data_IF_443365711122
#
_entry.id   IF_443365711122
#
_cell.length_a   1.000
_cell.length_b   1.000
_cell.length_c   1.000
_cell.angle_alpha   90.00
_cell.angle_beta   90.00
_cell.angle_gamma   90.00
#
_symmetry.space_group_name_H-M   'P 1'
#
loop_
_entity.id
_entity.type
_entity.pdbx_description
1 polymer ?
#
# COMPACT_ATOMS: atom_id res chain seq x y z
N UNK A 1 15.79 16.10 27.84
CA UNK A 1 15.03 15.59 26.71
C UNK A 1 15.25 14.05 26.21
N UNK A 2 14.33 13.54 26.80
CA UNK A 2 14.63 11.97 26.54
C UNK A 2 13.74 11.86 24.37
N UNK A 3 14.69 11.11 24.04
CA UNK A 3 14.76 10.69 22.87
C UNK A 3 13.62 9.02 23.05
N UNK A 4 12.56 9.60 22.46
CA UNK A 4 11.40 8.12 22.59
C UNK A 4 12.08 6.91 21.50
N UNK A 5 13.04 6.20 22.09
CA UNK A 5 12.88 4.90 21.41
C UNK A 5 11.73 4.29 21.07
N UNK A 6 11.18 4.42 19.61
CA UNK A 6 10.08 3.70 19.05
C UNK A 6 10.75 2.36 19.60
N UNK A 7 9.68 1.64 20.37
CA UNK A 7 9.99 -0.09 20.70
C UNK A 7 9.74 -0.80 18.96
N UNK A 8 10.82 -1.50 18.58
CA UNK A 8 11.16 -2.05 17.18
C UNK A 8 10.91 -3.15 17.54
N UNK A 9 9.18 -3.51 16.83
CA UNK A 9 8.46 -4.78 16.94
C UNK A 9 9.85 -5.62 16.26
N UNK A 10 9.58 -6.95 16.44
CA UNK A 10 10.67 -7.89 16.78
C UNK A 10 9.86 -8.51 14.68
N UNK A 11 10.77 -7.69 14.04
CA UNK A 11 10.57 -8.01 12.37
C UNK A 11 12.00 -9.62 12.69
N UNK A 12 11.08 -10.54 12.39
CA UNK A 12 12.00 -11.89 12.13
C UNK A 12 12.02 -11.34 10.55
N UNK A 13 13.73 -11.99 10.51
CA UNK A 13 13.55 -11.35 8.86
C UNK A 13 14.56 -13.31 8.16
N UNK A 14 14.18 -13.46 7.40
CA UNK A 14 14.38 -15.11 6.61
C UNK A 14 15.12 -14.46 5.48
N UNK A 15 15.64 -13.64 4.88
CA UNK A 15 16.60 -13.02 4.29
C UNK A 15 16.05 -11.41 4.69
N UNK A 16 16.98 -10.66 2.81
CA UNK A 16 16.11 -8.99 2.94
C UNK A 16 14.62 -9.61 2.70
N UNK A 17 13.90 -10.16 3.06
CA UNK A 17 12.34 -10.34 3.26
C UNK A 17 12.00 -10.19 5.12
N UNK A 18 11.54 -8.89 4.88
CA UNK A 18 10.77 -8.40 6.27
C UNK A 18 9.61 -9.47 6.71
N UNK A 19 9.11 -10.25 7.38
CA UNK A 19 7.80 -9.77 7.74
C UNK A 19 6.51 -8.90 8.40
N UNK A 20 5.78 -8.66 7.62
CA UNK A 20 4.15 -7.66 7.96
C UNK A 20 3.50 -8.52 8.58
N UNK A 21 3.62 -9.22 9.74
CA UNK A 21 2.80 -9.71 10.79
C UNK A 21 1.79 -9.30 10.89
N UNK A 22 1.16 -8.05 11.16
CA UNK A 22 -0.03 -7.47 11.09
C UNK A 22 -1.18 -7.43 9.66
N UNK A 23 0.01 -7.69 8.72
CA UNK A 23 -0.91 -8.23 7.08
C UNK A 23 -1.05 -9.24 6.87
N UNK A 24 0.10 -10.03 7.18
CA UNK A 24 -0.14 -11.68 7.07
C UNK A 24 1.04 -11.33 5.05
N UNK A 25 2.05 -10.15 5.65
CA UNK A 25 2.49 -10.40 4.21
C UNK A 25 4.12 -10.53 3.76
N UNK A 26 4.64 -10.90 3.31
CA UNK A 26 5.99 -10.76 3.61
C UNK A 26 6.67 -9.08 2.02
N UNK A 27 7.56 -8.49 2.91
CA UNK A 27 7.73 -7.17 2.30
C UNK A 27 9.70 -7.67 1.90
N UNK A 28 9.79 -7.21 0.85
CA UNK A 28 11.47 -7.39 0.43
C UNK A 28 11.93 -6.16 0.53
N UNK A 29 13.71 -5.96 1.07
CA UNK A 29 13.90 -4.73 1.51
C UNK A 29 13.93 -3.81 0.68
N UNK A 30 14.34 -3.83 -0.05
CA UNK A 30 15.24 -3.58 -1.48
C UNK A 30 14.01 -2.79 -2.03
N UNK A 31 12.74 -3.88 -2.19
CA UNK A 31 11.58 -4.00 -3.23
C UNK A 31 10.59 -2.87 -2.75
N UNK A 32 9.85 -2.32 -3.41
CA UNK A 32 8.45 -1.45 -3.03
C UNK A 32 7.86 -1.60 -2.98
N UNK A 33 7.64 -2.92 -2.85
CA UNK A 33 6.52 -3.79 -2.98
C UNK A 33 6.10 -5.45 -2.03
N UNK A 34 5.11 -5.81 -1.27
CA UNK A 34 4.65 -7.07 -0.63
C UNK A 34 4.63 -7.98 -1.42
N UNK A 35 4.34 -8.95 -0.73
CA UNK A 35 4.55 -10.30 -1.69
C UNK A 35 3.97 -11.47 -1.16
N UNK A 36 3.38 -12.25 -1.19
CA UNK A 36 2.33 -13.13 -0.61
C UNK A 36 3.54 -14.15 -0.37
N UNK A 37 3.36 -15.55 0.41
CA UNK A 37 4.40 -16.62 0.40
C UNK A 37 5.00 -17.28 -1.10
N UNK A 38 3.82 -17.60 -1.47
CA UNK A 38 4.17 -18.55 -3.16
C UNK A 38 4.67 -17.54 -3.99
N UNK A 39 4.83 -16.27 -4.17
CA UNK A 39 5.44 -15.39 -5.01
C UNK A 39 7.22 -15.43 -4.50
N UNK A 40 7.31 -15.63 -3.61
CA UNK A 40 9.04 -15.82 -3.10
C UNK A 40 9.69 -16.55 -4.05
N UNK A 41 9.12 -17.86 -4.45
CA UNK A 41 9.60 -18.83 -5.37
C UNK A 41 9.81 -18.13 -6.58
N UNK A 42 9.00 -17.18 -7.24
CA UNK A 42 8.80 -16.84 -8.52
C UNK A 42 9.76 -15.94 -8.16
N UNK A 43 9.45 -14.65 -7.12
CA UNK A 43 10.73 -13.36 -7.43
C UNK A 43 12.08 -13.83 -6.90
N UNK A 44 12.65 -14.45 -6.49
CA UNK A 44 13.71 -15.35 -6.34
C UNK A 44 14.37 -15.95 -7.70
N UNK A 45 13.54 -16.50 -8.19
CA UNK A 45 13.68 -17.01 -9.36
C UNK A 45 14.28 -16.21 -10.90
N UNK A 46 13.16 -15.05 -10.81
CA UNK A 46 13.27 -13.71 -11.55
C UNK A 46 13.95 -12.67 -11.55
N UNK A 47 14.66 -12.25 -10.29
CA UNK A 47 15.47 -11.12 -9.73
C UNK A 47 16.66 -11.75 -9.08
N UNK A 48 16.36 -12.96 -8.28
CA UNK A 48 17.59 -13.20 -7.75
C UNK A 48 18.18 -14.76 -8.06
N UNK A 49 19.08 -14.14 -9.78
CA UNK A 49 19.58 -15.42 -10.51
C UNK A 49 20.76 -15.98 -9.83
N UNK A 50 21.63 -14.97 -9.05
CA UNK A 50 22.89 -15.17 -8.16
C UNK A 50 22.59 -15.83 -7.32
N UNK A 51 21.55 -16.24 -6.39
CA UNK A 51 21.43 -16.86 -5.46
C UNK A 51 21.46 -18.36 -5.72
N UNK A 52 22.12 -19.48 -5.38
CA UNK A 52 22.42 -20.75 -5.57
C UNK A 52 20.87 -21.45 -5.78
N UNK A 53 20.49 -22.51 -6.37
CA UNK A 53 19.03 -23.81 -6.16
C UNK A 53 18.78 -23.73 -5.36
N UNK A 54 19.80 -24.51 -4.53
CA UNK A 54 19.59 -24.93 -2.98
C UNK A 54 19.15 -23.70 -1.82
N UNK A 55 19.51 -22.80 -2.17
CA UNK A 55 19.64 -21.48 -0.67
C UNK A 55 18.20 -20.72 -1.33
N UNK A 56 17.73 -20.87 -2.28
CA UNK A 56 16.23 -20.48 -2.89
C UNK A 56 15.20 -21.30 -2.42
N UNK A 57 15.57 -22.34 -2.55
CA UNK A 57 14.54 -23.62 -2.04
C UNK A 57 14.11 -23.54 -0.70
N UNK A 58 15.41 -23.46 0.12
CA UNK A 58 15.46 -23.25 1.78
C UNK A 58 14.93 -22.06 1.86
N UNK A 59 15.23 -20.81 1.57
CA UNK A 59 14.08 -19.48 1.46
C UNK A 59 12.70 -19.92 1.34
N UNK A 60 12.42 -20.73 0.13
CA UNK A 60 11.01 -20.89 0.31
C UNK A 60 10.14 -21.34 0.99
N UNK A 61 10.75 -22.31 1.36
CA UNK A 61 10.56 -23.53 2.92
C UNK A 61 10.34 -22.81 3.66
N UNK A 62 11.67 -21.56 3.95
CA UNK A 62 10.99 -20.73 5.32
C UNK A 62 10.07 -20.25 5.07
N UNK A 63 9.31 -19.30 4.26
CA UNK A 63 8.48 -18.64 3.92
C UNK A 63 7.17 -19.03 3.69
N UNK A 64 7.47 -20.79 3.47
CA UNK A 64 6.05 -21.25 3.60
C UNK A 64 5.69 -22.10 5.15
N UNK A 65 6.94 -21.44 6.21
CA UNK A 65 6.67 -22.70 7.18
C UNK A 65 6.07 -21.04 8.54
N UNK A 66 5.79 -19.90 7.69
CA UNK A 66 5.64 -18.75 8.82
C UNK A 66 4.10 -18.92 8.82
N UNK A 67 3.38 -19.17 9.96
CA UNK A 67 2.00 -19.30 10.57
C UNK A 67 1.48 -17.89 9.80
N UNK A 68 0.51 -18.00 9.64
CA UNK A 68 -0.56 -16.97 9.14
C UNK A 68 -0.33 -16.02 8.13
N UNK A 69 0.44 -16.47 7.22
CA UNK A 69 0.96 -15.44 6.17
C UNK A 69 -0.16 -15.74 4.78
N UNK A 70 -0.37 -14.67 4.15
CA UNK A 70 -1.22 -14.92 2.51
C UNK A 70 -0.21 -15.66 2.34
N UNK A 71 -0.86 -16.70 1.37
CA UNK A 71 0.16 -17.66 0.72
C UNK A 71 -0.10 -17.19 -1.06
N UNK A 72 -1.40 -17.04 -1.49
CA UNK A 72 -1.73 -16.34 -2.48
C UNK A 72 -3.34 -15.76 -3.22
N UNK A 73 -2.96 -15.27 -4.48
CA UNK A 73 -3.61 -14.31 -4.97
C UNK A 73 -5.11 -14.29 -4.16
N UNK A 74 -5.64 -15.45 -4.56
CA UNK A 74 -7.18 -15.72 -3.71
C UNK A 74 -7.22 -15.16 -2.24
N UNK A 75 -6.25 -15.60 -1.61
CA UNK A 75 -6.44 -15.34 -0.15
C UNK A 75 -6.32 -13.70 0.09
N UNK A 76 -6.09 -12.92 -1.03
CA UNK A 76 -5.23 -11.65 -0.76
C UNK A 76 -6.86 -10.64 -0.53
N UNK A 77 -8.28 -11.77 -0.50
CA UNK A 77 -9.50 -10.91 -0.17
C UNK A 77 -9.67 -10.62 1.05
N UNK A 78 -8.62 -11.50 2.49
CA UNK A 78 -8.24 -11.66 3.66
C UNK A 78 -8.18 -10.34 4.37
N UNK A 79 -6.63 -9.75 3.25
CA UNK A 79 -6.09 -9.14 3.62
C UNK A 79 -6.71 -7.64 4.33
N UNK A 80 -6.28 -7.48 5.17
CA UNK A 80 -7.37 -6.55 6.05
C UNK A 80 -5.93 -4.87 6.04
N UNK A 81 -6.72 -4.00 5.63
CA UNK A 81 -6.04 -2.37 5.27
C UNK A 81 -6.00 -1.80 6.93
N UNK A 82 -4.63 -1.00 7.20
CA UNK A 82 -4.97 -0.02 8.36
C UNK A 82 -6.04 0.43 8.04
N UNK A 83 -6.36 1.36 9.65
CA UNK A 83 -7.28 2.46 9.80
C UNK A 83 -6.82 3.59 9.13
N UNK A 84 -7.11 4.52 8.91
CA UNK A 84 -6.63 5.67 8.60
C UNK A 84 -5.75 6.68 10.01
N UNK A 85 -5.07 7.24 10.31
CA UNK A 85 -4.12 7.69 11.29
C UNK A 85 -2.99 6.84 11.50
N UNK A 86 -2.36 5.93 10.81
CA UNK A 86 -0.66 5.05 11.45
C UNK A 86 0.03 5.50 10.82
N UNK A 87 1.16 5.17 11.49
CA UNK A 87 2.74 5.52 11.14
C UNK A 87 3.31 4.91 9.60
N UNK A 88 3.80 4.98 8.98
CA UNK A 88 4.43 4.64 7.32
C UNK A 88 4.63 3.58 7.88
N UNK A 89 4.09 2.20 6.90
CA UNK A 89 4.21 1.11 7.10
C UNK A 89 6.17 0.85 6.57
N UNK A 90 7.11 0.40 6.96
CA UNK A 90 8.39 0.28 6.76
C UNK A 90 8.36 -1.27 5.65
N UNK A 91 9.15 -1.04 4.52
CA UNK A 91 8.57 -1.79 3.17
C UNK A 91 7.31 -2.27 3.16
N UNK A 92 6.25 -1.60 2.33
CA UNK A 92 6.83 -1.35 1.04
C UNK A 92 7.04 -0.13 0.85
N UNK A 93 6.52 0.45 -0.58
CA UNK A 93 7.37 1.56 -1.50
C UNK A 93 6.93 2.90 0.23
N UNK A 94 7.58 3.94 -0.23
CA UNK A 94 7.18 5.08 1.51
C UNK A 94 5.87 5.52 0.63
N UNK A 95 5.59 6.19 1.51
CA UNK A 95 3.84 7.07 1.29
C UNK A 95 4.17 8.19 0.59
N UNK A 96 2.76 8.20 -0.33
CA UNK A 96 3.17 9.57 -1.13
C UNK A 96 2.50 10.77 -0.50
N UNK A 97 2.83 12.11 -1.19
CA UNK A 97 1.90 12.99 -0.17
C UNK A 97 0.68 13.22 -1.34
N UNK A 98 0.37 12.97 -2.34
CA UNK A 98 -0.47 13.02 -3.27
C UNK A 98 -1.63 12.10 -3.16
N UNK A 99 -2.87 12.29 -2.25
CA UNK A 99 -3.71 11.16 -2.04
C UNK A 99 -4.65 11.55 -3.82
N UNK A 100 -4.79 12.31 -4.42
CA UNK A 100 -5.30 12.74 -5.76
C UNK A 100 -4.48 11.47 -6.61
N UNK A 101 -2.98 10.95 -6.73
CA UNK A 101 -2.51 9.83 -7.55
C UNK A 101 -3.43 8.44 -7.02
N UNK A 102 -3.92 8.90 -5.52
CA UNK A 102 -4.67 7.54 -4.99
C UNK A 102 -5.59 7.19 -5.02
N UNK A 103 -6.17 8.22 -6.00
CA UNK A 103 -7.82 8.21 -6.35
C UNK A 103 -8.06 9.25 -7.29
N UNK A 104 -8.02 8.33 -8.94
CA UNK A 104 -8.17 9.86 -9.95
C UNK A 104 -9.50 10.47 -9.70
N UNK A 105 -9.43 11.96 -9.59
CA UNK A 105 -10.37 12.77 -9.80
C UNK A 105 -11.90 12.48 -9.91
N UNK A 106 -11.80 12.19 -11.18
CA UNK A 106 -12.62 11.69 -12.01
C UNK A 106 -13.41 10.60 -11.17
N UNK A 107 -13.03 9.51 -10.69
CA UNK A 107 -13.65 8.64 -10.03
C UNK A 107 -14.29 9.14 -8.73
N UNK A 108 -13.29 9.96 -7.98
CA UNK A 108 -13.65 10.83 -7.10
C UNK A 108 -15.78 11.23 -7.47
N UNK A 109 -14.89 11.81 -8.16
CA UNK A 109 -16.42 13.32 -8.67
C UNK A 109 -17.67 12.50 -8.86
N UNK A 110 -17.32 11.61 -9.59
CA UNK A 110 -18.34 10.15 -10.00
C UNK A 110 -18.96 9.61 -8.98
N UNK A 111 -18.18 9.00 -8.14
CA UNK A 111 -18.62 8.51 -6.71
C UNK A 111 -19.46 9.34 -6.15
N UNK A 112 -19.11 10.82 -5.61
CA UNK A 112 -19.55 11.95 -4.68
C UNK A 112 -20.74 12.19 -5.85
N UNK A 113 -20.90 12.05 -6.72
CA UNK A 113 -22.32 12.42 -7.64
C UNK A 113 -23.35 11.20 -7.74
N UNK A 114 -22.79 9.98 -7.98
CA UNK A 114 -23.72 9.06 -7.42
C UNK A 114 -24.04 8.52 -5.97
N UNK A 115 -23.27 8.48 -5.30
CA UNK A 115 -23.73 8.14 -4.06
C UNK A 115 -24.16 9.61 -2.98
N UNK A 116 -23.29 10.33 -2.77
CA UNK A 116 -23.53 11.30 -2.23
C UNK A 116 -24.52 12.95 -2.86
N UNK A 117 -24.83 12.25 -4.27
CA UNK A 117 -25.33 13.70 -4.82
C UNK A 117 -25.20 14.70 -4.90
N UNK A 118 -23.68 14.93 -4.93
CA UNK A 118 -22.33 16.06 -4.72
C UNK A 118 -22.19 16.06 -6.07
N UNK A 119 -23.35 17.89 -6.55
CA UNK A 119 -23.03 18.15 -8.17
C UNK A 119 -21.75 19.36 -7.66
N UNK A 120 -20.63 19.13 -8.89
CA UNK A 120 -19.80 19.95 -8.95
C UNK A 120 -20.02 21.32 -9.19
N UNK A 121 -19.63 21.90 -8.38
CA UNK A 121 -20.03 23.97 -8.03
C UNK A 121 -19.30 24.28 -9.40
N UNK A 122 -18.07 23.74 -9.63
CA UNK A 122 -18.02 24.70 -10.71
C UNK A 122 -18.28 24.16 -12.47
N UNK A 123 -19.31 23.45 -12.62
CA UNK A 123 -20.07 23.35 -14.08
C UNK A 123 -19.12 22.95 -15.24
N UNK A 124 -20.09 22.91 -16.15
CA UNK A 124 -19.15 23.01 -17.31
C UNK A 124 -18.89 24.19 -17.88
N UNK A 125 -17.80 24.41 -18.41
CA UNK A 125 -17.62 25.64 -18.67
C UNK A 125 -15.79 26.46 -18.11
N UNK A 126 -15.44 27.63 -18.96
CA UNK A 126 -14.44 28.51 -18.30
C UNK A 126 -15.17 29.41 -17.33
N UNK A 127 -14.43 29.38 -16.40
CA UNK A 127 -14.50 30.06 -15.48
C UNK A 127 -15.08 31.47 -15.23
N UNK A 128 -16.07 31.82 -15.01
CA UNK A 128 -16.38 33.48 -14.71
C UNK A 128 -15.29 34.12 -14.72
N UNK A 129 -14.94 35.46 -14.86
CA UNK A 129 -14.10 36.24 -14.24
C UNK A 129 -14.57 37.03 -12.94
N UNK A 130 -13.72 36.59 -11.95
CA UNK A 130 -14.43 37.37 -10.60
C UNK A 130 -15.10 36.01 -9.76
N UNK A 131 -14.58 34.77 -9.85
CA UNK A 131 -15.07 33.93 -9.06
C UNK A 131 -13.97 33.38 -8.28
N UNK A 132 -13.86 33.87 -7.01
CA UNK A 132 -12.96 33.58 -5.85
C UNK A 132 -12.74 32.42 -5.78
N UNK A 133 -11.78 31.45 -6.02
CA UNK A 133 -11.60 30.33 -5.66
C UNK A 133 -11.46 29.74 -4.41
N UNK A 134 -12.01 30.72 -3.31
CA UNK A 134 -11.44 30.52 -1.78
C UNK A 134 -12.56 29.38 -1.23
N UNK A 135 -12.75 28.45 -0.80
CA UNK A 135 -13.19 28.01 0.31
C UNK A 135 -14.86 27.18 -0.48
N UNK A 136 -14.70 26.23 -1.67
CA UNK A 136 -15.16 25.22 -1.73
C UNK A 136 -14.78 23.95 -1.19
N UNK A 137 -15.15 23.62 -0.13
CA UNK A 137 -14.87 22.38 0.43
C UNK A 137 -14.68 21.47 -0.82
N UNK A 138 -14.04 21.05 -1.25
CA UNK A 138 -13.86 19.64 -1.71
C UNK A 138 -14.12 18.72 -0.70
N UNK A 139 -15.17 17.57 -1.60
CA UNK A 139 -15.47 16.15 -0.81
C UNK A 139 -14.26 15.54 -0.31
N UNK A 140 -12.93 15.78 -0.83
CA UNK A 140 -11.85 15.23 -0.40
C UNK A 140 -10.50 15.76 0.22
N UNK A 141 -9.94 15.19 0.91
CA UNK A 141 -8.69 16.16 2.03
C UNK A 141 -7.62 16.23 0.93
N UNK A 142 -7.20 17.19 0.27
CA UNK A 142 -5.68 17.61 -0.11
C UNK A 142 -4.43 16.97 0.62
N UNK A 143 -3.51 16.33 0.09
CA UNK A 143 -2.13 16.39 0.42
C UNK A 143 -2.15 15.24 1.89
N UNK A 144 -2.87 13.95 1.85
CA UNK A 144 -3.22 12.86 2.39
C UNK A 144 -1.93 12.25 2.11
N UNK A 145 -1.58 11.40 3.13
CA UNK A 145 -0.35 10.64 2.88
C UNK A 145 -1.00 9.55 2.57
N UNK A 146 -0.81 8.73 1.35
CA UNK A 146 -1.30 7.05 1.10
C UNK A 146 -0.24 6.44 0.96
N UNK A 147 -0.11 4.69 1.37
CA UNK A 147 0.93 4.14 1.32
C UNK A 147 -0.18 2.60 -0.08
N UNK A 148 0.63 1.50 -0.29
CA UNK A 148 -0.51 0.37 -1.21
C UNK A 148 0.91 -0.77 -0.71
N UNK A 149 0.44 -1.63 -0.77
CA UNK A 149 1.13 -2.83 -0.76
C UNK A 149 1.64 -3.50 -1.76
N UNK A 150 1.20 -3.53 -3.08
CA UNK A 150 0.94 -3.77 -4.10
C UNK A 150 1.12 -3.23 -5.75
N UNK A 151 1.83 -3.18 -6.71
CA UNK A 151 1.97 -2.32 -7.40
C UNK A 151 0.33 -2.49 -8.43
N UNK A 152 -0.42 -3.09 -8.81
CA UNK A 152 -1.12 -3.40 -9.31
C UNK A 152 -1.39 -5.45 -9.13
N UNK A 153 -2.66 -5.52 -8.27
CA UNK A 153 -3.46 -6.93 -8.15
C UNK A 153 -4.55 -6.30 -7.23
N UNK A 154 -5.26 -7.59 -7.12
CA UNK A 154 -6.38 -7.88 -5.96
C UNK A 154 -5.27 -7.57 -4.11
N UNK A 155 -5.35 -6.87 -3.61
CA UNK A 155 -4.51 -6.14 -2.42
C UNK A 155 -3.68 -4.32 -2.75
N UNK A 156 -4.04 -3.92 -4.16
CA UNK A 156 -3.14 -3.05 -4.94
C UNK A 156 -4.20 -1.47 -4.19
N UNK A 157 -5.24 -2.04 -3.00
CA UNK A 157 -5.65 -0.85 -2.83
C UNK A 157 -4.90 0.40 -2.37
N UNK A 158 -5.23 1.79 -2.38
CA UNK A 158 -4.25 2.55 -1.21
C UNK A 158 -5.03 2.62 0.08
N UNK A 159 -4.32 3.27 0.98
CA UNK A 159 -4.52 3.60 2.51
C UNK A 159 -4.13 4.90 2.78
N UNK A 160 -4.75 5.54 3.64
CA UNK A 160 -4.04 6.79 4.33
C UNK A 160 -3.16 6.16 5.69
N UNK A 161 -2.59 7.14 5.96
CA UNK A 161 -1.65 6.86 7.06
C UNK A 161 -1.61 8.59 7.64
#
# INVERSE_FOLDING_TARGET
MAASHSRLEPCSAIYRYVVLSTYHLLAYQLYEFASEADEVATHLKTRHGDIKPEHRQNLVQDAQQIPNMLRNQDELHDLRYPAAAIKPIRHPAPPKPDGLECRHVQKIQKHCADEHQWTNPRGRGRLQPGCHMSAHESPWEEGVICQRFFPSRAGSRWFQM
#
